data_IF_035810638461
#
_entry.id   IF_035810638461
#
_cell.length_a   1.000
_cell.length_b   1.000
_cell.length_c   1.000
_cell.angle_alpha   90.00
_cell.angle_beta   90.00
_cell.angle_gamma   90.00
#
_symmetry.space_group_name_H-M   'P 1'
#
loop_
_entity.id
_entity.type
_entity.pdbx_description
1 polymer ?
#
# COMPACT_ATOMS: atom_id res chain seq x y z
N UNK A 1 -2.17 11.22 22.91
CA UNK A 1 -2.51 11.85 21.67
C UNK A 1 -3.76 12.30 22.90
N UNK A 2 -4.30 13.87 22.25
CA UNK A 2 -5.29 14.59 23.09
C UNK A 2 -6.43 13.58 22.92
N UNK A 3 -7.63 13.88 23.54
CA UNK A 3 -8.94 12.98 23.69
C UNK A 3 -9.24 13.56 22.29
N UNK A 4 -9.93 12.67 21.53
CA UNK A 4 -10.77 13.48 20.32
C UNK A 4 -9.73 13.24 19.07
N UNK A 5 -8.19 13.68 19.32
CA UNK A 5 -7.63 14.23 17.90
C UNK A 5 -7.41 13.60 17.11
N UNK A 6 -7.91 12.08 17.31
CA UNK A 6 -7.38 10.84 15.66
C UNK A 6 -8.63 10.21 15.88
N UNK A 7 -9.10 9.76 15.05
CA UNK A 7 -10.30 8.76 14.67
C UNK A 7 -9.65 6.92 13.88
N UNK A 8 -9.99 6.61 14.20
CA UNK A 8 -9.40 5.18 13.24
C UNK A 8 -10.17 4.89 11.92
N UNK A 9 -9.85 4.76 10.61
CA UNK A 9 -10.11 4.63 9.71
C UNK A 9 -9.91 3.42 9.27
N UNK A 10 -10.81 2.72 8.48
CA UNK A 10 -10.34 1.55 7.48
C UNK A 10 -10.28 1.58 6.30
N UNK A 11 -10.35 2.31 5.73
CA UNK A 11 -10.03 2.65 3.77
C UNK A 11 -9.97 4.63 3.85
N UNK A 12 -8.61 4.29 2.95
CA UNK A 12 -7.83 5.56 2.80
C UNK A 12 -7.24 5.34 1.63
N UNK A 13 -7.15 6.59 0.65
CA UNK A 13 -6.47 6.74 -0.45
C UNK A 13 -5.06 7.20 -0.17
N UNK A 14 -4.09 6.64 -0.98
CA UNK A 14 -2.23 6.97 -0.73
C UNK A 14 -2.18 6.64 -2.09
N UNK A 15 -0.73 7.09 -1.74
CA UNK A 15 0.46 7.41 -2.83
C UNK A 15 1.42 6.41 -2.21
N UNK A 16 1.74 5.25 -3.13
CA UNK A 16 2.51 4.36 -3.00
C UNK A 16 3.86 4.47 -3.65
N UNK A 17 5.05 4.30 -3.61
CA UNK A 17 6.34 3.95 -4.40
C UNK A 17 6.62 2.63 -3.87
N UNK A 18 7.02 1.48 -5.38
CA UNK A 18 6.54 -0.11 -4.90
C UNK A 18 8.28 -0.13 -4.94
N UNK A 19 8.80 -0.33 -4.30
CA UNK A 19 10.64 -0.55 -4.46
C UNK A 19 10.98 -1.95 -5.49
N UNK A 20 11.90 -1.29 -5.99
CA UNK A 20 12.69 -2.04 -7.12
C UNK A 20 13.06 -3.22 -6.93
N UNK A 21 13.52 -4.29 -7.30
CA UNK A 21 14.08 -5.61 -6.73
C UNK A 21 16.11 -4.97 -6.51
N UNK A 22 16.46 -4.00 -7.06
CA UNK A 22 17.60 -3.37 -6.26
C UNK A 22 17.27 -2.80 -5.30
N UNK A 23 16.12 -2.28 -4.90
CA UNK A 23 16.04 -1.95 -3.03
C UNK A 23 15.98 -2.79 -2.30
N UNK A 24 15.72 -4.24 -2.87
CA UNK A 24 15.42 -5.00 -2.04
C UNK A 24 13.31 -5.47 -2.19
N UNK A 25 12.85 -4.81 -3.21
CA UNK A 25 11.65 -5.05 -3.67
C UNK A 25 11.03 -6.13 -4.01
N UNK A 26 10.38 -5.95 -4.61
CA UNK A 26 9.41 -7.19 -5.40
C UNK A 26 10.13 -7.11 -6.69
N UNK A 27 10.06 -8.18 -6.83
CA UNK A 27 10.59 -8.94 -8.69
C UNK A 27 9.88 -8.94 -9.58
N UNK A 28 8.09 -9.43 -9.05
CA UNK A 28 7.25 -9.43 -10.24
C UNK A 28 5.87 -8.10 -9.75
N UNK A 29 5.77 -7.93 -11.23
CA UNK A 29 4.22 -7.05 -10.48
C UNK A 29 3.29 -7.78 -9.64
N UNK A 30 2.30 -6.35 -8.75
CA UNK A 30 1.36 -7.17 -8.47
C UNK A 30 -0.10 -6.56 -9.01
N UNK A 31 -1.10 -7.36 -8.74
CA UNK A 31 -2.82 -6.94 -9.26
C UNK A 31 -3.36 -5.85 -8.59
N UNK A 32 -4.75 -5.95 -8.79
CA UNK A 32 -5.68 -5.80 -8.24
C UNK A 32 -6.40 -6.54 -7.27
N UNK A 33 -6.27 -6.51 -5.77
CA UNK A 33 -6.99 -7.16 -4.65
C UNK A 33 -5.56 -7.48 -4.17
N UNK A 34 -4.18 -7.47 -3.77
CA UNK A 34 -3.37 -7.59 -3.57
C UNK A 34 -3.45 -7.20 -1.98
N UNK A 35 -2.89 -8.44 -1.33
CA UNK A 35 -3.22 -8.09 0.08
C UNK A 35 -2.17 -8.40 0.76
N UNK A 36 -1.24 -7.14 1.05
CA UNK A 36 0.34 -6.72 1.90
C UNK A 36 -0.21 -6.83 3.23
N UNK A 37 0.96 -6.59 4.33
CA UNK A 37 0.92 -6.06 5.62
C UNK A 37 1.26 -4.29 5.26
N UNK A 38 0.24 -3.85 5.97
CA UNK A 38 0.56 -2.31 5.70
C UNK A 38 1.28 -2.06 7.46
N UNK A 39 2.44 -1.38 7.67
CA UNK A 39 2.79 -0.86 9.06
C UNK A 39 2.95 0.46 8.85
N UNK A 40 2.02 0.40 10.18
CA UNK A 40 1.14 2.06 10.25
C UNK A 40 2.21 2.17 12.29
N UNK A 41 3.51 2.92 12.07
CA UNK A 41 3.82 3.43 13.22
C UNK A 41 4.20 2.48 13.98
N UNK A 42 3.86 1.39 14.72
CA UNK A 42 3.55 0.01 15.41
C UNK A 42 3.24 -0.67 15.38
N UNK A 43 2.58 -1.25 14.25
CA UNK A 43 1.35 -2.07 13.85
C UNK A 43 1.28 -2.31 12.48
N UNK A 44 1.59 -3.73 12.54
CA UNK A 44 1.21 -4.44 11.13
C UNK A 44 -0.53 -4.88 11.12
N UNK A 45 -0.78 -4.30 9.87
CA UNK A 45 -2.87 -4.62 9.51
C UNK A 45 -2.70 -4.86 7.87
N UNK A 46 -3.33 -6.25 7.79
CA UNK A 46 -3.23 -6.38 6.54
C UNK A 46 -4.33 -5.51 5.94
N UNK A 47 -3.74 -5.55 4.73
CA UNK A 47 -4.80 -4.63 3.70
C UNK A 47 -5.44 -5.30 2.47
N UNK A 48 -6.36 -4.82 1.62
CA UNK A 48 -5.85 -4.97 0.53
C UNK A 48 -6.36 -3.73 -0.26
N UNK A 49 -5.41 -3.82 -1.28
CA UNK A 49 -5.22 -3.11 -2.77
C UNK A 49 -5.62 -2.87 -3.86
N UNK A 50 -6.48 -1.43 -3.86
CA UNK A 50 -7.40 -1.98 -4.99
C UNK A 50 -6.86 -0.64 -5.91
N UNK A 51 -6.65 -0.91 -6.93
CA UNK A 51 -5.93 0.13 -8.45
C UNK A 51 -6.82 0.91 -8.76
N UNK A 52 -6.71 2.05 -9.54
CA UNK A 52 -7.40 3.23 -9.72
C UNK A 52 -7.76 1.74 -11.10
N UNK A 53 -8.96 2.80 -12.06
CA UNK A 53 -9.43 2.28 -13.01
C UNK A 53 -8.35 2.54 -14.28
N UNK A 54 -8.20 1.48 -15.00
CA UNK A 54 -7.51 1.48 -16.14
C UNK A 54 -5.89 0.85 -15.73
N UNK A 55 -5.53 0.77 -14.25
CA UNK A 55 -4.20 0.46 -14.16
C UNK A 55 -4.33 -1.04 -13.44
N UNK A 56 -3.99 -2.24 -14.56
CA UNK A 56 -4.24 -3.78 -14.71
C UNK A 56 -3.36 -4.16 -13.40
N UNK A 57 -2.08 -3.72 -13.58
CA UNK A 57 -0.91 -3.94 -12.80
C UNK A 57 -0.34 -2.82 -12.24
N UNK A 58 0.76 -2.93 -11.48
CA UNK A 58 1.57 -2.22 -10.77
C UNK A 58 2.94 -2.64 -11.13
N UNK A 59 4.15 -2.05 -11.40
CA UNK A 59 5.64 -2.61 -11.44
C UNK A 59 6.54 -2.14 -10.33
N UNK A 60 7.27 -3.00 -9.88
CA UNK A 60 8.79 -2.48 -9.21
C UNK A 60 9.72 -1.32 -9.63
N UNK A 61 9.39 -0.33 -9.21
CA UNK A 61 9.93 0.82 -9.39
C UNK A 61 8.32 2.27 -9.48
N UNK A 62 7.59 1.83 -9.82
CA UNK A 62 6.41 2.30 -10.18
C UNK A 62 5.61 3.20 -8.81
N UNK A 63 5.16 4.57 -9.10
CA UNK A 63 4.28 5.33 -8.23
C UNK A 63 3.16 5.19 -8.76
N UNK A 64 2.33 4.82 -7.71
CA UNK A 64 0.61 4.63 -7.63
C UNK A 64 0.05 5.26 -6.60
#
# INVERSE_FOLDING_TARGET
CKPGSVKPHKKFLAEAYILTKEEGGRHTPFFNKYRPQFYFRTTDVTGEVTLPDGTEMVMPGDNA
#
